data_IF_342949688040
#
_entry.id   IF_342949688040
#
_cell.length_a   1.000
_cell.length_b   1.000
_cell.length_c   1.000
_cell.angle_alpha   90.00
_cell.angle_beta   90.00
_cell.angle_gamma   90.00
#
_symmetry.space_group_name_H-M   'P 1'
#
loop_
_entity.id
_entity.type
_entity.pdbx_description
1 polymer ?
#
# COMPACT_ATOMS: atom_id res chain seq x y z
N UNK A 1 -8.07 -2.23 -15.95
CA UNK A 1 -7.11 -1.83 -16.20
C UNK A 1 -5.94 -2.60 -16.41
N UNK A 2 -5.23 -3.06 -17.04
CA UNK A 2 -4.41 -4.10 -17.16
C UNK A 2 -2.69 -3.21 -16.72
N UNK A 3 -2.57 -3.36 -15.21
CA UNK A 3 -0.75 -2.31 -15.26
C UNK A 3 0.16 -3.76 -15.15
N UNK A 4 1.20 -4.00 -16.60
CA UNK A 4 1.89 -4.92 -15.89
C UNK A 4 3.40 -3.96 -16.41
N UNK A 5 4.31 -3.90 -15.55
CA UNK A 5 5.70 -3.13 -15.87
C UNK A 5 6.55 -4.12 -16.72
N UNK A 6 6.39 -5.13 -17.54
CA UNK A 6 6.71 -5.77 -18.76
C UNK A 6 6.65 -4.64 -19.63
N UNK A 7 5.60 -3.95 -19.96
CA UNK A 7 5.21 -3.14 -21.02
C UNK A 7 5.00 -1.88 -20.69
N UNK A 8 4.61 -0.87 -19.81
CA UNK A 8 4.87 0.03 -19.42
C UNK A 8 5.36 0.37 -18.03
N UNK A 9 6.54 1.53 -17.52
CA UNK A 9 7.20 2.03 -16.69
C UNK A 9 6.50 2.91 -16.05
N UNK A 10 5.33 3.99 -16.52
CA UNK A 10 4.13 4.62 -15.90
C UNK A 10 3.49 4.14 -15.74
N UNK A 11 3.15 2.68 -15.01
CA UNK A 11 2.05 2.40 -14.98
C UNK A 11 1.95 2.08 -13.00
N UNK A 12 0.48 2.32 -12.61
CA UNK A 12 0.54 2.40 -11.51
C UNK A 12 -0.77 2.04 -10.88
N UNK A 13 -0.94 1.27 -9.25
CA UNK A 13 -1.95 0.78 -9.01
C UNK A 13 -2.38 1.11 -7.66
N UNK A 14 -3.28 1.00 -7.14
CA UNK A 14 -3.62 1.41 -5.15
C UNK A 14 -2.16 0.79 -4.52
N UNK A 15 -1.87 1.53 -3.75
CA UNK A 15 -0.64 0.78 -2.51
C UNK A 15 -1.96 0.25 -1.40
N UNK A 16 -1.14 -1.18 -0.87
CA UNK A 16 -2.25 -1.27 0.07
C UNK A 16 -1.83 -2.66 1.02
N UNK A 17 -2.04 -3.49 1.89
CA UNK A 17 -1.22 -4.38 2.72
C UNK A 17 -1.85 -5.74 2.03
N UNK A 18 -1.13 -6.65 1.58
CA UNK A 18 -1.84 -8.42 0.96
C UNK A 18 -1.31 -8.97 2.35
N UNK A 19 -2.59 -10.34 2.22
CA UNK A 19 -2.66 -11.06 3.37
C UNK A 19 -1.29 -12.40 2.20
N UNK A 20 -0.31 -12.83 2.42
CA UNK A 20 0.81 -13.51 2.02
C UNK A 20 0.01 -14.92 2.67
N UNK A 21 -0.54 -15.65 3.47
CA UNK A 21 -0.60 -16.22 4.28
C UNK A 21 -2.19 -17.00 3.73
N UNK A 22 -2.93 -16.14 2.78
CA UNK A 22 -4.24 -16.63 2.66
C UNK A 22 -4.69 -17.34 1.46
N UNK A 23 -3.20 -18.03 1.03
CA UNK A 23 -3.44 -18.95 0.13
C UNK A 23 -3.85 -20.47 0.45
N UNK A 24 -4.01 -20.74 1.94
CA UNK A 24 -3.88 -22.20 2.57
C UNK A 24 -5.59 -21.80 3.05
N UNK A 25 -6.12 -21.74 2.81
CA UNK A 25 -7.77 -21.83 3.50
C UNK A 25 -8.64 -21.43 3.12
N UNK A 26 -8.55 -21.27 1.33
CA UNK A 26 -9.53 -21.19 0.27
C UNK A 26 -8.57 -22.06 -0.91
N UNK A 27 -9.94 -23.11 -0.91
CA UNK A 27 -9.14 -23.87 -2.62
C UNK A 27 -9.82 -22.91 -3.43
N UNK A 28 -10.13 -22.28 -3.45
CA UNK A 28 -10.65 -21.35 -4.29
C UNK A 28 -9.73 -19.82 -4.38
N UNK A 29 -8.92 -20.16 -4.73
CA UNK A 29 -8.09 -19.23 -5.76
C UNK A 29 -8.40 -17.79 -5.97
N UNK A 30 -8.67 -17.13 -4.53
CA UNK A 30 -8.51 -15.41 -5.04
C UNK A 30 -7.51 -15.27 -5.19
N UNK A 31 -7.01 -14.83 -6.10
CA UNK A 31 -6.19 -13.87 -7.54
C UNK A 31 -5.48 -13.05 -5.99
N UNK A 32 -4.60 -13.53 -5.43
CA UNK A 32 -3.42 -11.78 -5.19
C UNK A 32 -3.63 -10.75 -5.35
N UNK A 33 -4.77 -10.48 -6.14
CA UNK A 33 -4.27 -9.08 -6.69
C UNK A 33 -5.41 -7.05 -6.06
N UNK A 34 -6.12 -8.11 -4.82
CA UNK A 34 -6.81 -7.35 -4.11
C UNK A 34 -6.12 -7.60 -2.22
N UNK A 35 -5.79 -5.88 -2.10
CA UNK A 35 -5.11 -6.04 -0.59
C UNK A 35 -6.08 -6.03 0.18
N UNK A 36 -5.65 -6.34 1.56
CA UNK A 36 -7.09 -6.83 2.35
C UNK A 36 -6.88 -4.67 3.25
N UNK A 37 -6.02 -4.48 2.84
CA UNK A 37 -6.15 -2.99 3.23
C UNK A 37 -5.32 -2.01 2.06
N UNK A 38 -6.12 -0.76 1.79
CA UNK A 38 -5.48 0.17 0.59
C UNK A 38 -4.68 1.74 1.58
N UNK A 39 -3.83 1.44 1.50
CA UNK A 39 -3.24 3.23 1.97
C UNK A 39 -3.33 4.43 1.00
N UNK A 40 -4.50 4.82 1.70
CA UNK A 40 -5.28 6.40 1.04
C UNK A 40 -4.54 7.22 0.29
N UNK A 41 -3.97 7.55 -1.09
CA UNK A 41 -3.30 8.31 -1.24
C UNK A 41 -2.18 7.73 -1.91
N UNK A 42 -1.58 6.46 -1.31
CA UNK A 42 -0.29 6.02 -1.93
C UNK A 42 -0.74 5.16 -3.16
N UNK A 43 -0.21 5.16 -4.58
CA UNK A 43 0.19 4.52 -5.26
C UNK A 43 1.03 3.63 -5.46
N UNK A 44 1.49 2.44 -6.03
CA UNK A 44 3.01 1.45 -6.21
C UNK A 44 2.86 1.63 -8.01
N UNK A 45 3.53 2.06 -8.41
CA UNK A 45 4.28 1.72 -9.43
C UNK A 45 5.39 0.79 -9.53
N UNK A 46 5.49 0.78 -11.11
CA UNK A 46 6.72 -0.14 -11.48
C UNK A 46 8.02 -0.22 -10.79
N UNK A 47 8.16 1.53 -10.99
CA UNK A 47 9.21 1.72 -10.06
C UNK A 47 8.90 2.39 -8.34
N UNK A 48 9.62 2.93 -7.68
CA UNK A 48 9.12 3.81 -6.41
C UNK A 48 8.79 4.82 -6.72
N UNK A 49 9.61 5.56 -7.56
CA UNK A 49 9.73 6.86 -7.66
C UNK A 49 8.58 6.96 -8.46
N UNK A 50 8.02 6.43 -9.74
CA UNK A 50 6.53 6.56 -10.44
C UNK A 50 5.78 6.70 -9.13
N UNK A 51 5.75 5.41 -7.92
CA UNK A 51 4.64 5.29 -6.97
C UNK A 51 4.40 6.30 -5.96
N UNK A 52 5.78 7.01 -5.80
CA UNK A 52 5.61 8.36 -4.76
C UNK A 52 5.32 9.42 -5.97
N UNK A 53 5.72 9.63 -7.39
CA UNK A 53 5.44 10.12 -8.13
C UNK A 53 3.97 11.01 -8.28
N UNK A 54 3.01 9.50 -8.23
CA UNK A 54 1.50 9.53 -8.68
C UNK A 54 0.96 9.61 -7.34
N UNK A 55 1.42 9.44 -6.33
CA UNK A 55 0.74 9.31 -4.79
C UNK A 55 0.51 10.87 -4.61
N UNK A 56 -0.73 10.97 -4.32
CA UNK A 56 -1.22 12.51 -3.35
C UNK A 56 -0.33 12.36 -1.46
N UNK A 57 0.18 11.19 -1.13
CA UNK A 57 1.12 10.82 0.04
C UNK A 57 -0.31 11.34 2.00
N UNK A 58 -1.47 12.03 1.14
CA UNK A 58 -2.08 12.42 2.68
C UNK A 58 -2.47 11.25 3.47
N UNK A 59 -2.01 10.32 3.75
CA UNK A 59 -2.13 9.37 4.71
C UNK A 59 -0.93 9.43 5.86
N UNK A 60 0.27 10.27 5.46
CA UNK A 60 1.16 10.98 6.13
C UNK A 60 0.73 12.08 6.97
N UNK A 61 0.15 12.61 6.61
CA UNK A 61 -0.72 13.89 7.29
C UNK A 61 -2.05 13.05 8.61
N UNK A 62 -2.39 11.68 8.35
CA UNK A 62 -3.38 11.59 8.76
C UNK A 62 -3.18 10.26 9.95
N UNK A 63 -3.73 10.55 11.05
CA UNK A 63 -3.43 9.70 12.20
C UNK A 63 -3.61 8.08 12.15
N UNK A 64 -5.07 8.07 12.17
CA UNK A 64 -6.05 7.03 11.82
C UNK A 64 -5.80 6.40 10.75
N UNK A 65 -5.31 6.97 9.47
CA UNK A 65 -4.28 6.20 8.48
C UNK A 65 -3.36 5.85 9.03
N UNK A 66 -2.02 6.28 9.49
CA UNK A 66 -1.14 5.96 10.20
C UNK A 66 -1.18 4.38 10.67
N UNK A 67 -2.21 4.79 12.24
CA UNK A 67 -2.57 3.82 12.81
C UNK A 67 -3.10 2.33 11.99
N UNK A 68 -3.60 2.42 10.98
CA UNK A 68 -3.70 1.33 9.97
C UNK A 68 -2.51 0.60 9.53
N UNK A 69 -1.70 1.75 9.18
CA UNK A 69 -0.18 1.29 8.25
C UNK A 69 0.39 0.23 10.08
N UNK A 70 0.22 0.62 10.87
CA UNK A 70 1.05 0.29 12.23
C UNK A 70 0.26 -0.83 12.58
N UNK A 71 -0.88 -0.89 12.63
CA UNK A 71 -1.21 -2.30 12.33
C UNK A 71 -1.41 -3.42 11.77
N UNK A 72 -0.76 -2.83 10.49
CA UNK A 72 -0.63 -3.92 9.42
C UNK A 72 0.62 -4.84 9.18
N UNK A 73 1.44 -2.93 9.30
CA UNK A 73 2.77 -3.46 9.35
C UNK A 73 3.10 -3.45 10.57
N UNK A 74 3.16 -4.22 11.50
CA UNK A 74 3.94 -3.94 12.82
C UNK A 74 5.32 -3.74 13.00
N UNK A 75 6.17 -2.53 12.73
CA UNK A 75 7.30 -2.49 12.41
C UNK A 75 7.15 -2.73 14.03
N UNK A 76 8.81 -3.05 14.85
CA UNK A 76 9.55 -3.48 15.44
C UNK A 76 9.13 -2.03 16.98
N UNK A 77 8.44 -2.60 18.13
CA UNK A 77 7.59 -1.95 19.31
C UNK A 77 8.66 -0.84 19.65
N UNK A 78 9.38 -0.22 18.84
CA UNK A 78 10.42 1.09 19.38
C UNK A 78 10.29 2.27 17.62
N UNK A 79 9.34 1.90 16.70
CA UNK A 79 8.99 2.32 16.05
C UNK A 79 7.66 3.55 15.91
N UNK A 80 8.19 4.59 16.86
CA UNK A 80 6.72 5.57 16.77
C UNK A 80 7.08 6.20 15.31
N UNK A 81 5.60 6.03 14.92
CA UNK A 81 5.37 6.94 13.36
C UNK A 81 3.91 8.35 14.25
N UNK A 82 4.54 9.08 13.37
CA UNK A 82 3.57 10.34 13.63
C UNK A 82 3.39 11.28 12.48
N UNK A 83 1.87 11.73 12.15
CA UNK A 83 1.61 12.30 11.29
C UNK A 83 2.31 13.64 10.98
N UNK A 84 2.57 13.91 9.80
CA UNK A 84 3.53 15.12 9.32
C UNK A 84 2.52 16.29 9.21
N UNK A 85 2.90 17.38 10.09
CA UNK A 85 2.56 18.33 9.63
C UNK A 85 1.66 19.13 8.67
N UNK A 86 0.65 19.52 8.68
CA UNK A 86 -0.20 20.02 7.23
C UNK A 86 0.54 21.61 7.44
N UNK A 87 1.64 22.09 6.92
CA UNK A 87 2.00 23.75 7.04
C UNK A 87 0.76 24.69 6.43
#
# INVERSE_FOLDING_TARGET
>A
MNCSCSFTTSCYLPAGFYNLFAYDTARNGLWHNQPIANVTGFRTGCYAIEGVLQSTLECLFNSQCLATIQILFPISPNVNIYPLNRN
#
